data_IF_573714183304
#
_entry.id   IF_573714183304
#
_cell.length_a   1.000
_cell.length_b   1.000
_cell.length_c   1.000
_cell.angle_alpha   90.00
_cell.angle_beta   90.00
_cell.angle_gamma   90.00
#
_symmetry.space_group_name_H-M   'P 1'
#
loop_
_entity.id
_entity.type
_entity.pdbx_description
1 polymer ?
#
# COMPACT_ATOMS: atom_id res chain seq x y z
N UNK A 1 -50.58 -3.97 -22.29
CA UNK A 1 -49.06 -4.58 -22.29
C UNK A 1 -48.20 -3.66 -21.69
N UNK A 2 -48.28 -2.81 -20.56
CA UNK A 2 -47.51 -1.61 -20.92
C UNK A 2 -46.31 -2.30 -20.17
N UNK A 3 -45.11 -1.48 -21.22
CA UNK A 3 -43.33 -1.58 -20.86
C UNK A 3 -43.03 -0.88 -19.90
N UNK A 4 -43.17 -1.38 -18.70
CA UNK A 4 -42.31 -0.16 -17.75
C UNK A 4 -40.76 -0.03 -18.06
N UNK A 5 -40.46 1.25 -18.65
CA UNK A 5 -39.47 1.88 -18.75
C UNK A 5 -38.96 1.85 -17.59
N UNK A 6 -37.82 0.54 -17.26
CA UNK A 6 -36.67 1.18 -15.92
C UNK A 6 -35.45 2.19 -16.35
N UNK A 7 -36.30 3.41 -15.65
CA UNK A 7 -35.22 4.36 -15.41
C UNK A 7 -33.75 3.81 -14.42
N UNK A 8 -32.90 3.73 -15.09
CA UNK A 8 -31.29 3.49 -14.86
C UNK A 8 -30.12 4.98 -14.55
N UNK A 9 -30.10 5.14 -13.69
CA UNK A 9 -28.98 5.94 -13.02
C UNK A 9 -27.59 5.51 -12.29
N UNK A 10 -26.65 5.88 -12.82
CA UNK A 10 -25.74 4.60 -12.19
C UNK A 10 -25.05 3.12 -11.99
N UNK A 11 -26.14 2.86 -12.90
CA UNK A 11 -26.47 1.08 -12.67
C UNK A 11 -27.10 0.83 -11.46
N UNK A 12 -27.91 1.65 -10.94
CA UNK A 12 -29.12 1.14 -10.01
C UNK A 12 -30.42 1.29 -10.29
N UNK A 13 -31.35 0.29 -10.43
CA UNK A 13 -33.10 0.21 -10.79
C UNK A 13 -33.57 1.19 -9.75
N UNK A 14 -33.82 2.14 -10.37
CA UNK A 14 -34.99 3.67 -9.35
C UNK A 14 -36.36 2.98 -9.05
N UNK A 15 -36.98 1.77 -9.45
CA UNK A 15 -37.86 1.03 -8.90
C UNK A 15 -38.10 0.38 -7.50
N UNK A 16 -36.82 0.06 -7.26
CA UNK A 16 -36.63 -0.32 -5.53
C UNK A 16 -36.19 0.50 -4.64
N UNK A 17 -36.41 1.31 -4.90
CA UNK A 17 -36.13 2.62 -3.92
C UNK A 17 -37.47 3.12 -2.98
N UNK A 18 -37.70 2.64 -2.03
CA UNK A 18 -38.97 3.27 -0.98
C UNK A 18 -39.16 4.19 -0.29
N UNK A 19 -37.21 4.81 -0.23
CA UNK A 19 -37.23 6.25 0.35
C UNK A 19 -37.53 6.86 -0.25
N UNK A 20 -38.30 7.92 0.09
CA UNK A 20 -38.63 9.29 -0.42
C UNK A 20 -36.68 10.08 -0.38
N UNK A 21 -36.36 9.73 1.12
CA UNK A 21 -35.27 10.88 1.02
C UNK A 21 -33.98 10.38 0.44
N UNK A 22 -33.75 9.17 0.05
CA UNK A 22 -32.86 8.65 -0.90
C UNK A 22 -33.14 8.69 -2.15
N UNK A 23 -34.25 8.87 -2.83
CA UNK A 23 -34.66 9.24 -4.16
C UNK A 23 -34.16 11.02 -4.04
N UNK A 24 -34.75 11.61 -3.47
CA UNK A 24 -34.27 13.11 -3.51
C UNK A 24 -32.74 13.33 -3.63
N UNK A 25 -31.98 12.76 -2.90
CA UNK A 25 -30.50 12.80 -2.88
C UNK A 25 -29.97 12.36 -4.44
N UNK A 26 -30.38 10.91 -4.24
CA UNK A 26 -29.82 10.40 -5.67
C UNK A 26 -29.88 11.41 -7.20
N UNK A 27 -31.24 12.16 -6.82
CA UNK A 27 -31.62 12.82 -7.93
C UNK A 27 -31.01 14.30 -7.84
N UNK A 28 -30.88 14.52 -6.67
CA UNK A 28 -30.50 16.29 -6.41
C UNK A 28 -28.89 16.15 -6.50
N UNK A 29 -28.41 15.41 -6.43
CA UNK A 29 -26.97 15.21 -5.96
C UNK A 29 -26.31 15.55 -7.54
N UNK A 30 -25.48 16.55 -7.67
CA UNK A 30 -25.22 17.04 -8.62
C UNK A 30 -24.14 16.03 -9.35
N UNK A 31 -23.75 15.63 -10.46
CA UNK A 31 -22.81 14.87 -11.14
C UNK A 31 -21.46 15.40 -10.92
N UNK A 32 -20.74 14.70 -9.65
CA UNK A 32 -19.64 15.41 -9.33
C UNK A 32 -19.44 15.69 -7.76
N UNK A 33 -18.08 16.69 -7.52
CA UNK A 33 -18.36 16.83 -6.05
C UNK A 33 -19.40 17.49 -4.83
N UNK A 34 -19.92 16.98 -4.18
CA UNK A 34 -21.26 17.39 -3.47
C UNK A 34 -21.18 16.59 -2.31
N UNK A 35 -21.12 17.04 -1.31
CA UNK A 35 -21.23 16.89 0.11
C UNK A 35 -22.44 17.74 1.03
N UNK A 36 -23.61 17.15 1.87
CA UNK A 36 -24.55 17.77 2.30
C UNK A 36 -23.29 18.17 3.89
N UNK A 37 -24.03 19.66 4.17
CA UNK A 37 -23.56 20.44 5.15
C UNK A 37 -23.63 19.50 7.25
N UNK A 38 -24.45 18.85 6.43
CA UNK A 38 -25.13 18.07 7.74
C UNK A 38 -24.37 17.02 7.66
N UNK A 39 -23.78 15.98 6.92
CA UNK A 39 -22.59 14.70 7.11
C UNK A 39 -21.60 15.84 7.35
N UNK A 40 -21.56 16.84 6.78
CA UNK A 40 -19.80 17.38 7.95
C UNK A 40 -20.07 17.74 8.81
N UNK A 41 -21.29 18.05 9.72
CA UNK A 41 -21.47 18.67 11.08
C UNK A 41 -21.19 17.20 11.71
N UNK A 42 -21.87 16.22 11.53
CA UNK A 42 -21.88 14.92 11.92
C UNK A 42 -21.62 13.91 11.78
N UNK A 43 -20.25 13.87 11.42
CA UNK A 43 -18.98 13.45 10.76
C UNK A 43 -17.59 13.34 12.18
N UNK A 44 -17.31 12.03 12.47
CA UNK A 44 -15.85 11.99 13.50
C UNK A 44 -14.94 12.95 13.27
N UNK A 45 -14.29 13.84 13.94
CA UNK A 45 -13.14 14.79 13.25
C UNK A 45 -13.37 15.93 12.70
N UNK A 46 -15.06 16.01 12.00
CA UNK A 46 -15.43 17.34 11.06
C UNK A 46 -14.15 18.16 10.21
N UNK A 47 -14.29 16.89 9.57
CA UNK A 47 -13.22 17.63 8.10
C UNK A 47 -13.78 18.21 7.01
N UNK A 48 -13.29 19.41 6.59
CA UNK A 48 -14.16 20.60 5.42
C UNK A 48 -13.11 20.34 4.42
N UNK A 49 -12.10 19.26 3.78
CA UNK A 49 -11.23 19.54 3.27
C UNK A 49 -12.17 18.92 2.06
N UNK A 50 -11.88 18.97 0.72
CA UNK A 50 -12.08 19.18 0.09
C UNK A 50 -12.16 17.14 -0.30
N UNK A 51 -10.87 16.83 -0.37
CA UNK A 51 -10.14 15.50 -0.56
C UNK A 51 -10.79 14.04 -0.02
N UNK A 52 -11.59 15.06 1.40
CA UNK A 52 -12.32 13.48 1.75
C UNK A 52 -13.51 13.45 1.38
N UNK A 53 -14.38 13.98 0.38
CA UNK A 53 -15.52 14.27 -0.07
C UNK A 53 -15.63 13.89 -1.89
N UNK A 54 -14.42 13.20 -1.53
CA UNK A 54 -14.26 12.68 -3.42
C UNK A 54 -14.64 11.64 -3.75
N UNK A 55 -15.96 11.68 -4.44
CA UNK A 55 -16.85 10.42 -4.74
C UNK A 55 -16.14 9.38 -4.86
N UNK A 56 -14.95 9.52 -5.65
CA UNK A 56 -14.15 7.84 -5.95
C UNK A 56 -13.80 7.27 -4.33
N UNK A 57 -13.68 8.05 -3.27
CA UNK A 57 -13.30 7.75 -2.10
C UNK A 57 -14.39 7.68 -0.91
N UNK A 58 -15.88 8.11 -1.51
CA UNK A 58 -17.26 8.50 -0.54
C UNK A 58 -17.73 6.81 -1.60
N UNK A 59 -17.37 6.27 -3.06
CA UNK A 59 -17.82 5.07 -3.21
C UNK A 59 -17.27 4.16 -2.88
N UNK A 60 -15.41 4.46 -2.45
CA UNK A 60 -14.73 3.08 -2.08
C UNK A 60 -15.55 2.92 -0.82
N UNK A 61 -15.62 3.51 -0.05
CA UNK A 61 -15.87 3.23 1.24
C UNK A 61 -17.57 2.94 1.49
N UNK A 62 -18.26 3.39 0.50
CA UNK A 62 -20.16 3.19 0.72
C UNK A 62 -19.65 0.97 0.06
N UNK A 63 -18.63 0.99 -0.89
CA UNK A 63 -18.73 -0.49 -1.47
C UNK A 63 -17.89 -1.68 -0.40
N UNK A 64 -17.07 -0.89 0.59
CA UNK A 64 -16.50 -1.47 1.88
C UNK A 64 -18.03 -1.82 2.98
N UNK A 65 -18.23 -0.53 3.06
CA UNK A 65 -19.85 -0.85 4.15
C UNK A 65 -20.51 -1.64 3.55
N UNK A 66 -21.16 -2.04 2.30
CA UNK A 66 -21.78 -2.58 1.61
C UNK A 66 -21.27 -4.27 1.67
N UNK A 67 -20.31 -4.74 1.85
CA UNK A 67 -19.94 -5.79 2.06
C UNK A 67 -20.36 -7.25 3.24
N UNK A 68 -21.02 -6.15 4.37
CA UNK A 68 -21.49 -6.27 5.42
C UNK A 68 -20.62 -7.42 6.29
N UNK A 69 -19.46 -6.70 5.92
CA UNK A 69 -18.24 -7.43 7.10
C UNK A 69 -17.66 -6.32 8.28
N UNK A 70 -17.54 -6.79 9.12
CA UNK A 70 -16.35 -5.77 9.63
C UNK A 70 -15.58 -5.07 9.46
N UNK A 71 -15.29 -3.44 9.47
CA UNK A 71 -14.16 -2.82 9.11
C UNK A 71 -13.08 -2.83 10.64
N UNK A 72 -12.17 -3.22 10.34
CA UNK A 72 -10.89 -2.72 11.70
C UNK A 72 -9.80 -2.06 10.77
N UNK A 73 -9.40 -1.17 11.65
CA UNK A 73 -8.16 -0.52 10.80
C UNK A 73 -7.55 -1.23 10.46
N UNK A 74 -6.24 -0.78 10.19
CA UNK A 74 -4.77 -1.81 10.16
C UNK A 74 -4.19 -1.87 11.09
N UNK A 75 -4.14 -1.28 12.02
CA UNK A 75 -3.28 -0.94 13.48
C UNK A 75 -4.12 -2.52 14.11
N UNK A 76 -5.34 -2.45 13.61
CA UNK A 76 -5.48 -3.79 15.12
C UNK A 76 -5.19 -4.93 14.33
N UNK A 77 -4.45 -5.13 13.06
CA UNK A 77 -4.12 -6.26 12.62
C UNK A 77 -2.58 -6.47 12.44
N UNK A 78 -1.96 -5.62 12.29
CA UNK A 78 -0.27 -4.91 12.06
C UNK A 78 0.48 -3.85 13.21
N UNK A 79 1.34 -4.16 13.38
CA UNK A 79 2.13 -3.25 13.72
C UNK A 79 2.99 -1.98 12.49
N UNK A 80 2.32 -0.82 12.41
CA UNK A 80 3.05 0.27 11.25
C UNK A 80 3.73 1.45 12.12
N UNK A 81 4.78 1.20 11.37
CA UNK A 81 5.83 2.21 11.64
C UNK A 81 6.45 2.68 10.53
N UNK A 82 6.25 4.22 10.48
CA UNK A 82 7.59 4.78 9.22
C UNK A 82 8.72 5.62 10.36
N UNK A 83 9.93 5.44 9.88
CA UNK A 83 10.97 5.97 10.54
C UNK A 83 11.02 7.36 10.18
N UNK A 84 11.98 8.01 11.26
CA UNK A 84 11.93 9.34 11.23
C UNK A 84 12.95 10.17 9.88
N UNK A 85 12.83 11.16 9.72
CA UNK A 85 14.07 11.37 8.75
C UNK A 85 15.17 12.07 9.14
N UNK A 86 16.15 11.42 8.43
CA UNK A 86 17.57 11.63 9.10
C UNK A 86 18.55 11.98 8.03
N UNK A 87 20.08 12.44 8.17
CA UNK A 87 20.73 12.70 7.07
C UNK A 87 21.50 11.31 6.95
N UNK A 88 21.83 10.71 5.97
CA UNK A 88 22.61 9.81 5.61
C UNK A 88 24.07 9.60 5.71
N UNK A 89 24.94 8.95 6.58
CA UNK A 89 26.23 9.01 6.37
C UNK A 89 26.91 7.65 5.69
N UNK A 90 27.28 7.50 4.88
CA UNK A 90 28.08 6.38 3.73
C UNK A 90 29.05 6.14 4.55
N UNK A 91 29.54 4.76 4.55
CA UNK A 91 30.15 3.84 5.07
C UNK A 91 31.14 3.28 3.63
N UNK A 92 32.07 3.21 3.65
CA UNK A 92 33.04 2.23 2.68
C UNK A 92 32.91 1.00 2.26
N UNK A 93 32.47 0.23 3.36
CA UNK A 93 31.90 -1.39 3.63
C UNK A 93 30.83 -1.59 5.23
N UNK A 94 30.72 -3.00 5.01
CA UNK A 94 30.00 -3.58 5.63
C UNK A 94 30.26 -3.66 7.43
N UNK A 95 32.17 -3.16 7.47
CA UNK A 95 32.54 -3.08 8.69
C UNK A 95 32.05 -1.78 9.47
N UNK A 96 31.57 -0.75 8.96
CA UNK A 96 31.35 0.52 9.14
C UNK A 96 30.02 0.69 8.97
N UNK A 97 29.33 -0.14 8.34
CA UNK A 97 28.24 0.30 7.82
C UNK A 97 27.14 -0.65 7.50
N UNK A 98 25.80 -0.69 7.67
CA UNK A 98 24.96 -2.09 7.19
C UNK A 98 24.50 -1.46 5.86
N UNK A 99 24.10 -2.92 4.88
CA UNK A 99 23.86 -2.52 3.67
C UNK A 99 22.26 -1.94 3.50
N UNK A 100 22.20 -1.17 2.86
CA UNK A 100 21.37 0.24 2.43
C UNK A 100 20.44 0.23 1.28
N UNK A 101 19.38 0.14 1.38
CA UNK A 101 18.34 -0.12 0.12
C UNK A 101 17.48 1.31 -0.19
N UNK A 102 16.58 1.67 -1.21
CA UNK A 102 15.73 2.75 -1.36
C UNK A 102 14.47 1.89 -1.73
N UNK A 103 13.46 3.23 -2.16
CA UNK A 103 12.41 2.50 -3.11
C UNK A 103 12.86 2.42 -4.27
N UNK A 104 13.16 3.20 -4.72
CA UNK A 104 13.97 2.67 -6.14
C UNK A 104 13.69 1.76 -6.57
N UNK A 105 14.82 1.28 -5.57
CA UNK A 105 15.91 -0.13 -5.75
C UNK A 105 14.63 -1.04 -5.67
N UNK A 106 14.16 -1.19 -4.82
CA UNK A 106 12.79 -2.44 -4.69
C UNK A 106 11.87 -2.76 -5.96
N UNK A 107 12.16 -1.28 -6.84
CA UNK A 107 11.16 -1.77 -8.08
C UNK A 107 12.03 -2.34 -8.91
N UNK A 108 13.55 -2.42 -9.37
CA UNK A 108 14.52 -3.34 -10.43
C UNK A 108 14.34 -4.33 -9.66
N UNK A 109 14.92 -5.40 -11.02
CA UNK A 109 14.88 -6.77 -11.08
C UNK A 109 16.46 -7.05 -10.26
N UNK A 110 17.27 -6.22 -9.97
CA UNK A 110 18.41 -6.39 -8.94
C UNK A 110 18.39 -6.27 -7.63
N UNK A 111 17.00 -6.09 -7.49
CA UNK A 111 16.84 -6.31 -5.90
C UNK A 111 16.72 -7.52 -5.23
N UNK A 112 17.00 -8.79 -6.28
CA UNK A 112 17.32 -10.17 -5.41
C UNK A 112 18.51 -10.54 -5.64
N UNK A 113 19.22 -9.75 -6.39
CA UNK A 113 20.58 -10.40 -6.54
C UNK A 113 22.26 -9.27 -6.56
N UNK A 114 21.93 -8.24 -6.70
CA UNK A 114 23.20 -7.42 -6.96
C UNK A 114 22.46 -5.94 -6.97
N UNK A 115 22.36 -4.84 -5.80
CA UNK A 115 21.75 -3.87 -5.70
C UNK A 115 22.66 -2.79 -7.17
N UNK A 116 21.94 -2.13 -7.53
CA UNK A 116 22.33 -1.72 -8.73
C UNK A 116 23.88 -0.81 -8.32
N UNK A 117 23.33 0.32 -7.06
CA UNK A 117 24.84 0.90 -5.82
C UNK A 117 25.30 -0.11 -4.51
N UNK A 118 25.91 -0.72 -4.56
CA UNK A 118 25.96 -1.44 -2.95
C UNK A 118 26.45 0.29 -2.44
N UNK A 119 25.69 0.19 -1.21
CA UNK A 119 25.63 1.47 -0.48
C UNK A 119 25.90 0.66 0.93
N UNK A 120 26.59 1.50 1.85
CA UNK A 120 26.50 1.17 3.58
C UNK A 120 26.16 2.06 4.26
N UNK A 121 24.76 2.20 4.97
CA UNK A 121 24.04 3.18 5.95
C UNK A 121 25.56 3.16 7.30
N UNK A 122 26.40 3.95 7.46
CA UNK A 122 26.77 4.00 8.57
C UNK A 122 26.64 3.88 9.45
N UNK A 123 26.68 3.07 10.45
CA UNK A 123 26.58 3.38 12.04
C UNK A 123 26.62 4.73 12.95
N UNK A 124 27.21 5.47 12.28
CA UNK A 124 27.77 6.72 13.37
C UNK A 124 26.24 7.56 12.86
N UNK A 125 25.87 6.73 11.80
CA UNK A 125 24.33 8.01 11.40
C UNK A 125 23.01 7.78 12.59
N UNK A 126 23.05 9.22 13.08
CA UNK A 126 22.42 9.78 14.29
C UNK A 126 20.71 9.11 13.53
N UNK A 127 20.51 8.09 14.11
CA UNK A 127 19.41 7.16 13.91
C UNK A 127 19.49 6.45 14.54
N UNK A 128 17.92 5.74 15.23
CA UNK A 128 17.85 4.55 15.50
C UNK A 128 18.44 3.24 14.59
N UNK A 129 19.09 3.16 13.64
CA UNK A 129 19.23 1.67 13.02
C UNK A 129 18.20 0.75 13.24
N UNK A 130 18.14 0.35 14.32
CA UNK A 130 16.83 -1.04 14.30
C UNK A 130 15.58 -0.90 13.84
N UNK A 131 15.08 0.80 13.58
CA UNK A 131 14.03 1.20 13.09
C UNK A 131 14.23 1.17 11.52
N UNK A 132 15.48 0.72 11.03
CA UNK A 132 15.33 0.95 9.41
C UNK A 132 15.54 -0.15 8.76
N UNK A 133 15.93 -1.42 9.72
CA UNK A 133 16.00 -2.76 9.38
C UNK A 133 15.06 -2.73 8.93
N UNK A 134 14.92 -3.49 7.43
CA UNK A 134 13.76 -4.11 6.99
C UNK A 134 13.65 -5.99 7.22
N UNK A 135 12.76 -6.61 7.21
CA UNK A 135 12.56 -7.97 7.88
C UNK A 135 11.78 -8.82 6.45
N UNK A 136 11.96 -9.93 6.38
CA UNK A 136 11.36 -10.79 5.27
C UNK A 136 9.79 -10.80 5.69
N UNK A 137 9.31 -10.43 7.27
CA UNK A 137 8.24 -10.76 7.29
C UNK A 137 7.21 -9.46 7.55
N UNK A 138 8.01 -8.57 7.06
CA UNK A 138 7.34 -6.94 6.36
C UNK A 138 6.90 -6.55 5.32
N UNK A 139 5.82 -6.13 5.50
CA UNK A 139 5.08 -5.11 4.32
C UNK A 139 5.97 -3.85 3.90
N UNK A 140 6.06 -3.53 2.95
CA UNK A 140 6.62 -2.05 2.82
C UNK A 140 5.60 -1.57 1.84
N UNK A 141 5.49 -0.17 2.52
CA UNK A 141 4.45 0.96 1.62
C UNK A 141 5.30 2.19 1.43
N UNK A 142 5.22 2.52 -0.17
CA UNK A 142 6.42 4.28 -0.37
C UNK A 142 5.36 4.88 0.21
N UNK A 143 6.10 6.12 0.63
CA UNK A 143 5.63 7.09 1.68
C UNK A 143 6.16 8.58 0.74
N UNK A 144 6.59 8.41 -0.03
CA UNK A 144 6.86 9.73 -0.77
C UNK A 144 7.27 9.61 -2.10
N UNK A 145 7.34 10.62 -3.26
CA UNK A 145 7.50 10.26 -4.61
C UNK A 145 6.04 9.66 -5.00
N UNK A 146 6.51 8.45 -5.05
CA UNK A 146 5.37 7.64 -5.99
C UNK A 146 4.83 6.65 -4.29
N UNK A 147 3.79 7.53 -4.05
CA UNK A 147 2.73 6.62 -2.53
C UNK A 147 2.27 5.49 -2.99
N UNK A 148 2.17 4.36 -2.26
CA UNK A 148 1.38 3.74 -1.94
C UNK A 148 1.44 2.43 -2.77
N UNK A 149 3.11 2.26 -3.49
CA UNK A 149 3.67 0.79 -3.59
C UNK A 149 3.76 -0.01 -2.58
N UNK A 150 3.63 -1.18 -3.11
CA UNK A 150 3.64 -2.30 -2.00
C UNK A 150 4.21 -3.50 -2.20
N UNK A 151 5.14 -3.49 -1.56
CA UNK A 151 6.41 -4.58 -1.45
C UNK A 151 6.56 -5.86 -0.20
N UNK A 152 7.12 -6.78 -0.62
CA UNK A 152 7.23 -7.71 0.37
C UNK A 152 8.81 -7.44 0.06
N UNK A 153 9.39 -7.73 1.19
CA UNK A 153 10.91 -7.90 1.35
C UNK A 153 11.46 -9.07 1.29
N UNK A 154 12.10 -8.95 0.21
CA UNK A 154 12.82 -10.70 -0.25
C UNK A 154 13.81 -10.79 0.88
N UNK A 155 14.24 -12.31 0.61
CA UNK A 155 14.82 -12.84 1.31
C UNK A 155 16.53 -12.06 1.42
N UNK A 156 16.80 -12.27 0.12
CA UNK A 156 18.02 -11.48 0.37
C UNK A 156 18.04 -9.80 0.61
N UNK A 157 17.28 -9.42 1.16
CA UNK A 157 17.80 -8.08 1.61
C UNK A 157 16.87 -8.17 3.30
N UNK A 158 17.11 -9.36 4.02
CA UNK A 158 16.21 -9.76 5.35
C UNK A 158 17.98 -8.25 6.33
N UNK A 159 17.35 -8.35 7.14
CA UNK A 159 18.49 -7.19 8.03
C UNK A 159 18.88 -6.19 7.15
N UNK A 160 18.64 -5.51 6.04
CA UNK A 160 19.48 -4.42 5.43
C UNK A 160 18.46 -3.29 6.11
N UNK A 161 19.32 -1.96 5.92
CA UNK A 161 18.53 -0.51 5.69
C UNK A 161 17.69 -0.35 4.75
N UNK A 162 16.65 -0.06 5.00
CA UNK A 162 15.80 0.54 4.22
C UNK A 162 15.49 2.14 4.42
N UNK A 163 15.25 2.92 3.16
CA UNK A 163 15.15 4.46 3.50
C UNK A 163 13.77 4.53 4.02
N UNK A 164 13.72 5.67 4.79
CA UNK A 164 13.03 6.05 5.93
C UNK A 164 11.92 6.65 5.29
N UNK A 165 11.62 6.63 4.15
CA UNK A 165 10.78 6.74 2.90
C UNK A 165 9.93 5.65 2.49
N UNK A 166 10.01 4.88 3.52
CA UNK A 166 9.07 3.22 3.50
C UNK A 166 8.11 3.07 4.85
N UNK A 167 6.97 2.99 4.69
CA UNK A 167 6.17 2.59 5.87
C UNK A 167 6.76 1.44 6.15
N UNK A 168 6.36 0.80 6.94
CA UNK A 168 6.80 -0.83 7.49
C UNK A 168 5.51 -1.29 8.15
N UNK A 169 5.43 -2.53 7.89
CA UNK A 169 4.15 -3.03 8.24
C UNK A 169 4.47 -4.59 9.07
N UNK A 170 4.34 -4.74 10.19
CA UNK A 170 3.99 -6.04 10.72
C UNK A 170 3.19 -6.63 11.34
N UNK A 171 2.83 -7.50 10.50
CA UNK A 171 1.42 -8.51 10.63
C UNK A 171 1.93 -9.06 12.16
N UNK A 172 0.53 -9.05 13.07
CA UNK A 172 0.47 -9.78 14.29
C UNK A 172 0.40 -11.47 13.96
N UNK A 173 -0.37 -11.71 13.21
CA UNK A 173 -0.29 -13.00 12.84
C UNK A 173 0.73 -13.43 11.50
N UNK A 174 1.82 -14.23 11.03
CA UNK A 174 1.90 -14.57 9.60
C UNK A 174 1.25 -14.89 8.77
N UNK A 175 0.37 -15.62 8.75
CA UNK A 175 -0.87 -15.77 8.14
C UNK A 175 -1.89 -14.80 7.44
N UNK A 176 -1.73 -13.64 8.60
CA UNK A 176 -2.27 -12.25 7.63
C UNK A 176 -1.17 -11.35 6.62
N UNK A 177 0.22 -12.04 6.35
CA UNK A 177 0.85 -11.23 5.30
C UNK A 177 0.49 -11.22 4.30
N UNK A 178 0.22 -12.06 3.45
CA UNK A 178 0.39 -12.21 2.31
C UNK A 178 -1.28 -11.83 1.99
N UNK A 179 -2.21 -11.98 2.81
CA UNK A 179 -3.78 -11.33 2.59
C UNK A 179 -3.34 -9.66 2.89
N UNK A 180 -3.02 -8.75 3.78
CA UNK A 180 -2.83 -7.43 4.34
C UNK A 180 -1.98 -7.63 3.00
N UNK A 181 -0.30 -8.24 2.52
CA UNK A 181 -0.30 -7.34 0.90
C UNK A 181 -0.69 -7.62 -0.55
N UNK A 182 -2.06 -8.20 0.00
CA UNK A 182 -2.85 -8.17 -1.77
C UNK A 182 -4.26 -6.94 -1.21
N UNK A 183 -4.21 -6.75 -0.12
CA UNK A 183 -5.70 -5.97 0.36
C UNK A 183 -4.85 -4.78 0.07
N UNK A 184 -3.62 -4.44 0.72
CA UNK A 184 -3.10 -2.87 0.11
C UNK A 184 -2.49 -2.30 -0.53
N UNK A 185 -2.72 -3.48 -1.74
CA UNK A 185 -2.24 -3.26 -3.10
C UNK A 185 -3.23 -3.13 -3.98
N UNK A 186 -4.77 -3.30 -3.83
CA UNK A 186 -5.90 -3.27 -4.36
C UNK A 186 -6.59 -1.97 -4.39
N UNK A 187 -7.27 -1.66 -5.09
CA UNK A 187 -7.99 -0.24 -5.20
C UNK A 187 -8.91 0.23 -4.08
N UNK A 188 -8.93 -0.76 -3.45
CA UNK A 188 -10.13 -0.47 -2.11
C UNK A 188 -8.85 0.49 -1.00
N UNK A 189 -7.83 -0.29 -0.72
CA UNK A 189 -6.59 -0.03 -0.32
C UNK A 189 -5.67 1.63 -1.10
N UNK A 190 -5.83 1.44 -2.06
CA UNK A 190 -5.21 2.42 -2.85
C UNK A 190 -5.96 3.75 -2.64
N UNK A 191 -6.99 3.54 -2.61
CA UNK A 191 -8.23 4.83 -2.92
C UNK A 191 -7.91 5.45 -1.58
N UNK A 192 -7.86 4.75 -0.26
CA UNK A 192 -7.98 5.19 1.20
C UNK A 192 -6.45 6.05 1.20
N UNK A 193 -5.62 4.85 0.92
CA UNK A 193 -3.61 5.54 1.13
C UNK A 193 -3.75 6.61 0.06
N UNK A 194 -4.43 6.85 -0.62
CA UNK A 194 -3.86 8.23 -1.48
C UNK A 194 -5.05 9.38 -1.53
N UNK A 195 -6.10 8.67 -0.79
CA UNK A 195 -7.16 9.84 -0.02
C UNK A 195 -6.04 10.94 0.92
N UNK A 196 -4.74 10.48 1.41
CA UNK A 196 -4.06 11.01 2.21
C UNK A 196 -3.10 12.21 2.01
N UNK A 197 -2.98 12.08 0.43
CA UNK A 197 -1.46 12.49 -0.15
C UNK A 197 -2.25 13.85 -0.43
N UNK A 198 -2.82 14.40 -0.40
CA UNK A 198 -2.80 15.62 -1.06
C UNK A 198 -2.63 17.20 -0.09
N UNK A 199 -1.90 18.27 -0.79
CA UNK A 199 -1.40 19.59 -0.02
C UNK A 199 0.10 20.09 -0.02
N UNK A 200 0.64 20.34 -1.21
CA UNK A 200 2.01 21.21 -1.42
C UNK A 200 2.89 20.05 -2.08
N UNK A 201 4.18 20.90 -2.28
CA UNK A 201 4.33 20.21 -3.36
C UNK A 201 5.44 18.95 -3.69
N UNK A 202 5.30 18.40 -2.47
CA UNK A 202 5.32 17.10 -2.10
C UNK A 202 4.59 16.27 -1.61
N UNK A 203 3.50 15.59 -1.66
CA UNK A 203 2.41 14.42 -1.31
C UNK A 203 3.70 13.66 -0.84
N UNK A 204 3.12 13.32 0.80
CA UNK A 204 3.38 11.84 1.88
C UNK A 204 2.44 11.70 2.31
N UNK A 205 2.52 10.42 2.79
CA UNK A 205 1.69 9.64 3.75
C UNK A 205 2.03 9.33 5.02
N UNK A 206 1.73 9.65 6.21
CA UNK A 206 2.28 9.41 7.39
C UNK A 206 1.68 7.94 7.74
N UNK A 207 2.76 7.25 8.72
CA UNK A 207 2.53 6.12 9.39
C UNK A 207 1.14 6.10 9.71
N UNK A 208 0.47 6.70 10.79
CA UNK A 208 -0.39 6.84 11.30
C UNK A 208 -1.74 6.80 10.12
N UNK A 209 -1.63 7.87 9.36
CA UNK A 209 -2.93 7.54 7.91
C UNK A 209 -2.43 6.48 7.24
N UNK A 210 -1.26 5.23 7.17
CA UNK A 210 -1.58 4.11 6.92
C UNK A 210 -2.50 2.90 7.59
N UNK A 211 -1.96 3.47 9.08
CA UNK A 211 -2.69 3.00 10.03
C UNK A 211 -3.48 2.39 10.34
N UNK A 212 -4.57 3.46 9.96
CA UNK A 212 -6.01 4.00 10.43
C UNK A 212 -6.85 3.15 8.79
N UNK A 213 -6.04 3.12 7.65
CA UNK A 213 -7.09 2.66 6.78
C UNK A 213 -7.60 1.04 7.21
N UNK A 214 -8.78 1.20 6.62
CA UNK A 214 -10.06 0.47 7.08
C UNK A 214 -9.71 -0.88 5.93
N UNK A 215 -9.55 -2.16 6.98
CA UNK A 215 -9.20 -3.73 6.44
C UNK A 215 -10.55 -4.43 6.82
N UNK A 216 -11.24 -5.10 6.19
CA UNK A 216 -12.21 -5.96 5.83
C UNK A 216 -12.34 -7.32 6.41
N UNK A 217 -12.50 -7.60 7.63
CA UNK A 217 -12.08 -8.74 8.52
C UNK A 217 -13.08 -9.83 7.85
N UNK A 218 -12.42 -10.61 7.01
CA UNK A 218 -12.64 -12.27 6.34
C UNK A 218 -12.88 -12.89 7.19
N UNK A 219 -13.52 -14.39 6.94
CA UNK A 219 -13.27 -15.49 7.87
C UNK A 219 -11.63 -16.17 7.37
N UNK A 220 -11.07 -17.06 8.49
CA UNK A 220 -10.12 -17.40 8.25
C UNK A 220 -9.53 -18.11 7.26
N UNK A 221 -10.65 -18.87 6.36
CA UNK A 221 -10.55 -19.64 5.28
C UNK A 221 -10.25 -18.69 3.93
N UNK A 222 -10.85 -17.66 4.00
CA UNK A 222 -10.86 -16.53 3.05
C UNK A 222 -9.26 -15.48 3.34
N UNK A 223 -8.93 -15.51 4.05
CA UNK A 223 -7.52 -14.97 4.63
C UNK A 223 -6.89 -15.82 3.95
N UNK A 224 -7.10 -17.24 4.90
CA UNK A 224 -5.78 -18.07 3.93
C UNK A 224 -5.85 -18.19 2.63
N UNK A 225 -6.80 -18.31 1.76
CA UNK A 225 -6.75 -18.70 0.48
C UNK A 225 -6.09 -17.17 -0.27
N UNK A 226 -6.35 -16.31 0.05
CA UNK A 226 -5.68 -15.03 -0.67
C UNK A 226 -4.36 -15.13 -0.24
N UNK A 227 -3.66 -15.18 0.72
CA UNK A 227 -2.38 -14.90 1.34
C UNK A 227 -1.59 -15.77 0.76
N UNK A 228 -1.97 -17.42 0.45
CA UNK A 228 -1.49 -18.40 0.01
C UNK A 228 -1.28 -17.95 -1.51
N UNK A 229 -2.26 -17.28 -2.63
CA UNK A 229 -1.96 -16.72 -3.95
C UNK A 229 -0.79 -15.47 -3.39
N UNK A 230 -0.78 -14.73 -2.79
CA UNK A 230 0.04 -13.63 -2.81
C UNK A 230 1.37 -14.35 -2.40
N UNK A 231 1.42 -15.10 -1.58
CA UNK A 231 2.81 -16.13 -1.40
C UNK A 231 3.69 -16.73 -2.71
N UNK A 232 2.40 -17.23 -3.11
CA UNK A 232 3.01 -17.73 -4.78
C UNK A 232 2.84 -17.01 -5.58
N UNK A 233 2.75 -15.52 -5.71
CA UNK A 233 2.70 -14.78 -6.54
C UNK A 233 4.34 -14.40 -6.13
N UNK A 234 4.51 -14.47 -5.07
CA UNK A 234 6.32 -12.94 -4.59
C UNK A 234 6.88 -14.28 -4.98
N UNK A 235 6.98 -15.83 -4.37
CA UNK A 235 7.70 -16.87 -5.01
C UNK A 235 8.41 -17.09 -6.82
N UNK A 236 7.05 -16.44 -7.12
CA UNK A 236 7.35 -16.72 -8.82
C UNK A 236 8.00 -15.65 -8.90
N UNK A 237 7.71 -14.20 -8.58
CA UNK A 237 8.73 -13.39 -8.29
C UNK A 237 10.60 -13.37 -8.23
N UNK A 238 10.48 -13.91 -7.05
CA UNK A 238 11.54 -14.64 -6.50
C UNK A 238 12.92 -15.13 -7.21
N UNK A 239 11.65 -16.45 -7.99
CA UNK A 239 12.50 -17.22 -9.13
C UNK A 239 12.92 -16.67 -10.36
N UNK A 240 11.56 -15.75 -10.78
CA UNK A 240 12.12 -15.27 -12.06
C UNK A 240 13.36 -14.04 -11.85
N UNK A 241 13.59 -13.47 -11.06
CA UNK A 241 15.13 -12.78 -10.75
C UNK A 241 16.03 -13.48 -11.06
N UNK A 242 16.25 -15.04 -10.24
CA UNK A 242 17.41 -16.18 -10.66
C UNK A 242 17.87 -15.86 -11.93
N UNK A 243 16.66 -16.67 -12.42
CA UNK A 243 16.86 -16.12 -14.22
C UNK A 243 17.42 -15.25 -15.20
N UNK A 244 16.86 -13.99 -14.23
CA UNK A 244 17.57 -12.83 -14.91
C UNK A 244 18.83 -12.77 -14.63
N UNK A 245 19.21 -13.05 -13.72
CA UNK A 245 20.62 -12.80 -13.06
C UNK A 245 21.51 -13.80 -13.74
N UNK A 246 21.22 -15.01 -13.71
CA UNK A 246 21.72 -15.95 -14.78
C UNK A 246 22.03 -15.75 -16.38
N UNK A 247 20.80 -15.36 -16.64
CA UNK A 247 20.86 -14.08 -17.88
C UNK A 247 22.38 -13.43 -18.30
N UNK A 248 22.03 -12.91 -17.25
CA UNK A 248 22.96 -11.54 -17.26
C UNK A 248 24.75 -11.80 -17.01
N UNK A 249 24.65 -12.88 -15.85
CA UNK A 249 26.13 -14.40 -16.26
C UNK A 249 26.53 -14.16 -17.53
N UNK A 250 25.80 -15.15 -18.01
CA UNK A 250 25.97 -15.57 -19.25
C UNK A 250 26.63 -14.18 -20.05
N UNK A 251 25.58 -13.44 -20.42
CA UNK A 251 26.09 -12.21 -21.03
C UNK A 251 27.21 -11.66 -20.65
N UNK A 252 27.66 -11.30 -19.15
CA UNK A 252 28.96 -10.91 -18.82
C UNK A 252 30.27 -12.15 -19.50
N UNK A 253 30.01 -13.02 -19.23
CA UNK A 253 30.80 -14.38 -19.91
C UNK A 253 31.33 -14.28 -21.02
N UNK A 254 30.70 -14.10 -21.70
CA UNK A 254 30.41 -13.73 -23.47
C UNK A 254 31.30 -12.71 -23.64
N UNK A 255 30.82 -11.60 -23.42
CA UNK A 255 31.48 -10.50 -23.50
C UNK A 255 32.42 -10.19 -22.97
N UNK A 256 33.36 -10.79 -21.69
CA UNK A 256 34.72 -11.13 -21.40
C UNK A 256 35.66 -12.28 -22.26
N UNK A 257 34.99 -13.16 -22.07
CA UNK A 257 35.82 -14.12 -23.10
C UNK A 257 35.79 -14.07 -24.69
N UNK A 258 34.82 -13.27 -25.20
CA UNK A 258 34.94 -13.11 -26.68
C UNK A 258 34.14 -13.91 -27.23
N UNK A 259 32.99 -13.82 -27.57
CA UNK A 259 32.34 -15.41 -28.06
C UNK A 259 33.52 -15.86 -29.68
#
# INVERSE_FOLDING_TARGET
MDTMHKFDIAGQDLSVMSDHAGLIRLLTTPPGWGVSVHDIATQPGKRMDAEHYDPVVMGNNMRLKALGVTLVPLSDLADVHLPGIFTRIWAQDTEYGVPYINATDLMSYFVFGVPAQERYLSRASNVKMNSLIIRKEMILITCSGTIGRVFDVPTALDGWAGTHDMVRIIPHQPELKGFLRAYLASDFAQVQILSHTHGGQIDHVTGDQVASCLVPQFDAESILRISKLADQADQMRSGSVLFMNDALSELSEIIDHGG
#
